data_IF_785968605611
#
_entry.id   IF_785968605611
#
_cell.length_a   1.000
_cell.length_b   1.000
_cell.length_c   1.000
_cell.angle_alpha   90.00
_cell.angle_beta   90.00
_cell.angle_gamma   90.00
#
_symmetry.space_group_name_H-M   'P 1'
#
loop_
_entity.id
_entity.type
_entity.pdbx_description
1 polymer ?
#
# COMPACT_ATOMS: atom_id res chain seq x y z
N UNK A 1 6.58 16.10 12.08
CA UNK A 1 7.93 14.92 13.34
C UNK A 1 9.58 16.15 13.36
N UNK A 2 9.65 16.02 14.78
CA UNK A 2 10.96 17.04 15.00
C UNK A 2 11.70 15.96 14.66
N UNK A 3 12.71 15.97 13.82
CA UNK A 3 13.78 15.30 13.23
C UNK A 3 15.20 15.41 14.42
N UNK A 4 14.96 16.18 15.55
CA UNK A 4 16.03 16.44 16.00
C UNK A 4 17.08 15.52 17.10
N UNK A 5 16.00 15.13 17.49
CA UNK A 5 16.24 13.87 18.46
C UNK A 5 16.46 12.35 17.85
N UNK A 6 16.98 11.70 17.46
CA UNK A 6 16.99 9.95 17.15
C UNK A 6 16.24 9.08 17.51
N UNK A 7 16.56 9.49 19.48
CA UNK A 7 15.98 8.60 20.09
C UNK A 7 14.25 8.39 19.74
N UNK A 8 13.70 10.21 19.93
CA UNK A 8 12.54 9.99 19.35
C UNK A 8 12.27 9.83 18.30
N UNK A 9 12.71 9.87 16.91
CA UNK A 9 12.66 9.06 16.06
C UNK A 9 12.56 7.94 15.56
N UNK A 10 13.15 7.14 16.97
CA UNK A 10 12.87 5.74 16.57
C UNK A 10 11.50 5.50 17.44
N UNK A 11 11.47 5.94 18.55
CA UNK A 11 10.28 5.89 18.91
C UNK A 11 9.01 6.08 18.15
N UNK A 12 8.88 7.05 17.83
CA UNK A 12 7.90 7.72 16.61
C UNK A 12 7.86 6.56 15.20
N UNK A 13 8.96 5.54 14.84
CA UNK A 13 8.84 4.57 13.83
C UNK A 13 8.53 3.25 14.79
N UNK A 14 8.39 3.08 16.10
CA UNK A 14 8.11 2.04 16.81
C UNK A 14 6.70 1.60 16.93
N UNK A 15 5.97 2.87 16.54
CA UNK A 15 4.31 3.02 16.32
C UNK A 15 4.18 2.25 14.84
N UNK A 16 3.72 1.03 14.85
CA UNK A 16 3.57 0.41 13.42
C UNK A 16 3.27 1.40 12.83
N UNK A 17 4.41 1.74 11.43
CA UNK A 17 3.90 2.19 10.65
C UNK A 17 2.93 1.60 9.47
N UNK A 18 1.52 1.72 9.50
CA UNK A 18 0.42 1.32 8.77
C UNK A 18 1.15 1.04 7.35
N UNK A 19 0.85 -0.08 6.54
CA UNK A 19 1.17 -0.06 4.90
C UNK A 19 0.15 -0.41 4.24
N UNK A 20 -0.46 0.22 3.59
CA UNK A 20 -1.75 -0.14 2.63
C UNK A 20 -1.12 -0.27 1.16
N UNK A 21 -1.92 -0.90 0.15
CA UNK A 21 -1.56 -1.63 -0.90
C UNK A 21 -2.73 -1.68 -1.75
N UNK A 22 -2.82 -1.00 -3.10
CA UNK A 22 -4.03 -1.17 -3.95
C UNK A 22 -3.10 -2.00 -4.80
N UNK A 23 -3.97 -2.08 -5.93
CA UNK A 23 -4.02 -2.96 -7.60
C UNK A 23 -4.89 -1.94 -8.50
N UNK A 24 -4.54 -1.84 -9.83
CA UNK A 24 -5.06 -1.22 -10.35
C UNK A 24 -4.62 -1.11 -11.87
N UNK A 25 -5.30 -0.83 -13.08
CA UNK A 25 -4.79 -0.17 -14.03
C UNK A 25 -4.09 1.16 -13.75
N UNK A 26 -4.41 1.79 -13.33
CA UNK A 26 -3.74 3.47 -13.09
C UNK A 26 -4.50 4.22 -12.04
N UNK A 27 -3.99 5.16 -11.23
CA UNK A 27 -4.47 5.80 -10.13
C UNK A 27 -4.64 7.44 -10.66
N UNK A 28 -5.81 8.04 -10.38
CA UNK A 28 -5.85 9.32 -11.08
C UNK A 28 -6.80 10.08 -10.23
N UNK A 29 -7.00 11.10 -10.72
CA UNK A 29 -8.27 12.24 -10.64
C UNK A 29 -9.07 11.56 -11.76
N UNK A 30 -10.37 10.56 -11.07
CA UNK A 30 -11.22 9.88 -12.48
C UNK A 30 -13.26 10.66 -11.30
N UNK A 31 -13.91 10.62 -12.12
CA UNK A 31 -15.68 10.91 -11.76
C UNK A 31 -15.03 12.15 -10.66
N UNK A 32 -13.90 12.80 -9.96
CA UNK A 32 -14.27 13.93 -9.11
C UNK A 32 -13.90 13.26 -7.94
N UNK A 33 -13.02 12.08 -8.13
CA UNK A 33 -12.51 12.04 -6.56
C UNK A 33 -11.25 11.18 -7.10
N UNK A 34 -9.90 11.12 -6.42
CA UNK A 34 -8.78 10.50 -6.63
C UNK A 34 -9.27 9.31 -6.35
N UNK A 35 -8.62 7.78 -7.16
CA UNK A 35 -8.60 6.63 -6.83
C UNK A 35 -8.27 5.71 -7.77
N UNK A 36 -7.81 4.49 -7.23
CA UNK A 36 -7.49 3.52 -8.37
C UNK A 36 -8.61 2.74 -9.20
N UNK A 37 -8.33 2.66 -10.68
CA UNK A 37 -9.79 2.29 -11.50
C UNK A 37 -8.90 1.12 -11.84
N UNK A 38 -9.79 0.34 -12.81
CA UNK A 38 -9.22 -0.58 -13.04
C UNK A 38 -9.16 -2.29 -12.62
N UNK A 39 -9.76 -2.75 -11.35
CA UNK A 39 -9.45 -3.81 -10.54
C UNK A 39 -10.41 -4.96 -11.07
N UNK A 40 -9.10 -5.96 -10.65
CA UNK A 40 -9.25 -7.37 -10.76
C UNK A 40 -9.71 -7.74 -12.29
N UNK A 41 -8.31 -8.52 -12.54
CA UNK A 41 -8.48 -8.87 -14.24
C UNK A 41 -7.58 -7.66 -15.24
N UNK A 42 -7.57 -7.01 -14.90
CA UNK A 42 -6.91 -5.44 -15.39
C UNK A 42 -6.08 -4.62 -14.75
N UNK A 43 -5.15 -5.34 -14.10
CA UNK A 43 -4.45 -4.57 -13.09
C UNK A 43 -3.09 -4.22 -14.00
N UNK A 44 -2.62 -3.31 -14.15
CA UNK A 44 -1.62 -2.86 -14.33
C UNK A 44 -0.24 -2.09 -13.34
N UNK A 45 -0.87 -1.72 -12.52
CA UNK A 45 0.00 -1.15 -11.30
C UNK A 45 -0.03 -1.65 -9.99
N UNK A 46 0.51 -1.60 -9.55
CA UNK A 46 0.33 -1.39 -7.66
C UNK A 46 0.85 -0.31 -7.08
N UNK A 47 -0.15 0.16 -5.90
CA UNK A 47 0.23 1.49 -5.47
C UNK A 47 0.28 0.95 -3.95
N UNK A 48 1.60 0.80 -3.30
CA UNK A 48 2.13 0.98 -1.76
C UNK A 48 1.96 2.84 -1.07
N UNK A 49 1.11 2.72 -0.06
CA UNK A 49 1.38 4.06 0.92
C UNK A 49 1.43 3.74 2.01
N UNK A 50 1.35 4.67 2.88
CA UNK A 50 1.31 4.63 4.58
C UNK A 50 0.27 4.79 4.94
N UNK A 51 -1.29 4.93 4.13
CA UNK A 51 -2.57 5.18 4.04
C UNK A 51 -3.25 5.57 2.32
N UNK A 52 -4.62 4.99 2.86
CA UNK A 52 -5.05 5.15 1.57
C UNK A 52 -5.17 6.37 0.89
N UNK A 53 -4.55 6.79 -0.17
CA UNK A 53 -4.64 8.13 -0.67
C UNK A 53 -5.99 8.84 -1.70
N UNK A 54 -7.13 8.00 -0.66
CA UNK A 54 -8.45 8.01 -1.89
C UNK A 54 -9.27 8.25 -0.48
N UNK A 55 -10.64 8.85 -0.84
CA UNK A 55 -11.83 9.16 -0.11
C UNK A 55 -12.69 7.60 0.14
N UNK A 56 -12.88 6.38 -1.04
CA UNK A 56 -13.13 5.47 -1.26
C UNK A 56 -12.20 4.27 -0.65
N UNK A 57 -11.71 4.40 0.44
CA UNK A 57 -10.76 3.47 0.57
C UNK A 57 -11.13 1.28 0.01
N UNK A 58 -12.37 1.01 -0.16
CA UNK A 58 -12.37 -0.27 -0.54
C UNK A 58 -11.08 -0.93 -1.39
N UNK A 59 -11.03 -0.10 -2.55
CA UNK A 59 -10.19 -1.07 -2.88
C UNK A 59 -8.97 -0.87 -1.94
N UNK A 60 -8.45 -0.77 -1.40
CA UNK A 60 -7.13 -0.46 -0.50
C UNK A 60 -6.92 -1.49 0.37
N UNK A 61 -5.78 -2.82 0.92
CA UNK A 61 -6.12 -3.45 1.74
C UNK A 61 -4.68 -3.20 2.55
N UNK A 62 -4.56 -3.27 3.61
CA UNK A 62 -3.95 -2.92 4.88
C UNK A 62 -2.94 -3.94 4.66
N UNK A 63 -1.43 -3.93 5.03
CA UNK A 63 -0.14 -4.97 4.71
C UNK A 63 -0.83 -5.36 6.31
N UNK A 64 -0.75 -6.36 7.06
CA UNK A 64 -0.41 -6.66 8.07
C UNK A 64 1.07 -6.63 9.01
N UNK A 65 0.90 -6.46 10.29
CA UNK A 65 2.32 -6.67 11.21
C UNK A 65 2.66 -7.77 10.79
N UNK A 66 3.96 -7.59 10.66
CA UNK A 66 5.39 -9.06 11.13
C UNK A 66 5.00 -9.60 9.72
N UNK A 67 4.46 -9.14 8.15
CA UNK A 67 4.52 -9.82 7.20
C UNK A 67 5.02 -8.73 6.35
N UNK A 68 5.31 -9.50 5.35
CA UNK A 68 6.08 -8.66 4.16
C UNK A 68 5.17 -8.67 2.97
N UNK A 69 4.98 -7.78 1.99
CA UNK A 69 4.15 -7.20 0.86
C UNK A 69 5.34 -8.16 -0.42
N UNK A 70 5.48 -8.79 -1.41
CA UNK A 70 5.66 -9.30 -2.10
C UNK A 70 5.01 -8.96 -3.06
N UNK A 71 5.83 -8.22 -4.34
CA UNK A 71 4.89 -7.75 -5.45
C UNK A 71 6.13 -8.72 -6.32
N UNK A 72 5.28 -9.23 -7.57
CA UNK A 72 5.54 -9.41 -8.76
C UNK A 72 4.82 -8.84 -9.99
N UNK A 73 5.36 -9.28 -11.19
CA UNK A 73 5.02 -8.97 -12.60
C UNK A 73 5.09 -10.61 -13.66
N UNK A 74 3.58 -10.90 -13.28
CA UNK A 74 3.62 -12.41 -14.77
C UNK A 74 2.97 -12.02 -15.57
N UNK A 75 3.24 -12.31 -17.00
CA UNK A 75 3.00 -11.88 -18.20
C UNK A 75 2.14 -10.42 -18.27
N UNK A 76 2.68 -9.77 -17.80
CA UNK A 76 2.59 -8.43 -17.75
C UNK A 76 1.68 -7.96 -16.60
N UNK A 77 1.01 -8.57 -15.82
CA UNK A 77 -0.15 -8.57 -14.89
C UNK A 77 0.75 -8.44 -13.54
N UNK A 78 0.41 -7.31 -12.78
CA UNK A 78 1.05 -7.47 -11.28
C UNK A 78 0.29 -7.95 -10.46
N UNK A 79 1.07 -9.21 -9.30
CA UNK A 79 0.49 -9.76 -8.36
C UNK A 79 0.83 -9.29 -6.99
N UNK A 80 0.38 -9.11 -6.08
CA UNK A 80 0.63 -8.91 -4.46
C UNK A 80 0.31 -10.17 -3.84
N UNK A 81 1.00 -10.81 -3.47
CA UNK A 81 1.04 -11.78 -2.19
C UNK A 81 1.59 -11.42 -0.44
N UNK A 82 1.26 -11.27 0.63
CA UNK A 82 1.48 -11.22 1.45
C UNK A 82 2.00 -12.58 2.57
N UNK A 83 3.36 -12.57 2.62
CA UNK A 83 3.38 -13.77 3.97
C UNK A 83 3.75 -13.39 5.13
N UNK A 84 3.44 -14.13 6.14
CA UNK A 84 3.49 -13.46 7.45
C UNK A 84 4.88 -13.98 7.49
N UNK A 85 5.78 -13.20 8.16
CA UNK A 85 7.21 -13.64 9.06
C UNK A 85 7.10 -13.98 9.99
N UNK A 86 7.25 -15.01 10.71
CA UNK A 86 6.95 -15.85 11.62
C UNK A 86 8.13 -15.38 12.87
N UNK A 87 7.94 -15.10 13.76
CA UNK A 87 8.76 -14.60 14.93
C UNK A 87 9.42 -15.24 15.48
#
# INVERSE_FOLDING_TARGET
>A
YRTESPAAVHEANLNYLSLWYTLGREYGFHDGDWKMIGGNGTAKSVMVASEPLTRDTSAWLEVPEYSMLYTTVRDGQPMAEVEHLAA
#
